data_IF_426013871790
#
_entry.id   IF_426013871790
#
_cell.length_a   1.000
_cell.length_b   1.000
_cell.length_c   1.000
_cell.angle_alpha   90.00
_cell.angle_beta   90.00
_cell.angle_gamma   90.00
#
_symmetry.space_group_name_H-M   'P 1'
#
loop_
_entity.id
_entity.type
_entity.pdbx_description
1 polymer ?
#
# COMPACT_ATOMS: atom_id res chain seq x y z
N UNK A 1 2.28 1.78 0.70
CA UNK A 1 1.06 2.61 0.73
C UNK A 1 -0.18 2.03 1.44
N UNK A 2 -0.50 1.37 0.51
CA UNK A 2 -2.37 0.29 0.83
C UNK A 2 -2.31 0.18 2.61
N UNK A 3 -1.37 -0.64 3.13
CA UNK A 3 -1.12 -1.02 4.81
C UNK A 3 -1.45 0.82 5.35
N UNK A 4 -1.12 1.38 5.01
CA UNK A 4 -1.20 3.12 5.79
C UNK A 4 -2.52 2.98 6.39
N UNK A 5 -3.31 3.09 4.54
CA UNK A 5 -4.71 3.37 3.84
C UNK A 5 -5.46 2.82 5.17
N UNK A 6 -4.89 1.45 4.82
CA UNK A 6 -6.32 0.44 5.36
C UNK A 6 -5.98 0.09 7.16
N UNK A 7 -4.92 0.95 7.49
CA UNK A 7 -4.99 0.54 8.84
C UNK A 7 -5.34 2.17 9.25
N UNK A 8 -5.52 3.20 8.71
CA UNK A 8 -6.54 4.24 9.48
C UNK A 8 -7.59 4.16 9.04
N UNK A 9 -8.36 3.44 8.07
CA UNK A 9 -9.65 3.07 7.90
C UNK A 9 -10.08 1.76 8.19
N UNK A 10 -9.20 0.41 9.17
CA UNK A 10 -9.55 -0.47 9.98
C UNK A 10 -10.75 0.22 10.94
N UNK A 11 -11.74 -0.48 11.34
CA UNK A 11 -12.25 -0.39 12.52
C UNK A 11 -13.34 0.62 12.65
N UNK A 12 -13.52 1.50 11.30
CA UNK A 12 -14.39 2.81 11.33
C UNK A 12 -15.90 1.80 10.20
N UNK A 13 -16.97 2.37 10.89
CA UNK A 13 -17.96 1.97 9.83
C UNK A 13 -18.24 3.27 8.97
N UNK A 14 -18.74 2.94 7.95
CA UNK A 14 -19.22 4.51 6.55
C UNK A 14 -20.47 4.37 6.49
N UNK A 15 -21.26 5.28 6.74
CA UNK A 15 -22.56 5.25 6.37
C UNK A 15 -23.01 5.05 4.81
N UNK A 16 -22.15 6.13 4.17
CA UNK A 16 -22.12 6.48 3.18
C UNK A 16 -20.76 5.86 1.88
N UNK A 17 -21.02 5.51 0.90
CA UNK A 17 -19.84 5.76 -0.41
C UNK A 17 -18.96 7.12 -0.01
N UNK A 18 -19.55 8.33 -0.35
CA UNK A 18 -19.15 9.65 -0.20
C UNK A 18 -18.33 9.61 0.87
N UNK A 19 -18.40 9.08 2.06
CA UNK A 19 -17.81 9.11 3.47
C UNK A 19 -16.47 8.52 3.63
N UNK A 20 -16.31 7.00 2.86
CA UNK A 20 -15.37 6.46 2.54
C UNK A 20 -14.28 6.98 1.56
N UNK A 21 -15.11 7.73 0.67
CA UNK A 21 -14.52 8.76 -0.84
C UNK A 21 -13.47 9.58 0.22
N UNK A 22 -14.30 10.55 0.73
CA UNK A 22 -14.02 11.50 1.27
C UNK A 22 -12.73 11.47 1.93
N UNK A 23 -12.78 10.28 3.07
CA UNK A 23 -11.98 10.03 3.92
C UNK A 23 -11.02 9.24 3.60
N UNK A 24 -10.87 8.17 2.17
CA UNK A 24 -9.51 7.55 2.22
C UNK A 24 -9.11 9.12 1.14
N UNK A 25 -9.65 9.56 0.74
CA UNK A 25 -8.38 11.14 0.06
C UNK A 25 -8.23 11.68 0.86
N UNK A 26 -8.41 11.97 1.95
CA UNK A 26 -7.81 12.71 3.25
C UNK A 26 -6.63 11.81 3.59
N UNK A 27 -6.93 10.64 3.67
CA UNK A 27 -5.51 10.08 4.44
C UNK A 27 -4.40 9.67 3.42
N UNK A 28 -4.86 9.83 1.75
CA UNK A 28 -3.74 9.51 0.73
C UNK A 28 -3.38 10.67 0.63
N UNK A 29 -4.01 12.28 0.69
CA UNK A 29 -2.90 13.05 0.92
C UNK A 29 -2.34 13.73 2.09
N UNK A 30 -2.34 13.25 3.02
CA UNK A 30 -1.34 13.18 4.37
C UNK A 30 -0.25 12.01 4.08
N UNK A 31 -0.25 11.45 3.05
CA UNK A 31 1.01 10.30 2.66
C UNK A 31 1.92 11.37 2.00
N UNK A 32 3.30 11.64 3.10
CA UNK A 32 3.92 12.63 2.33
C UNK A 32 4.60 11.97 0.49
N UNK A 33 4.94 12.91 0.17
CA UNK A 33 5.42 12.25 -1.28
C UNK A 33 6.62 11.35 -1.24
N UNK A 34 7.33 11.37 -0.42
CA UNK A 34 8.81 10.08 0.12
C UNK A 34 8.15 8.96 0.42
N UNK A 35 7.08 8.64 1.38
CA UNK A 35 6.47 7.31 1.08
C UNK A 35 5.93 7.01 -0.34
N UNK A 36 5.51 7.23 -1.32
CA UNK A 36 5.07 7.19 -2.53
C UNK A 36 6.22 6.59 -3.50
N UNK A 37 7.22 7.51 -3.11
CA UNK A 37 8.72 7.27 -3.59
C UNK A 37 9.40 5.97 -2.84
N UNK A 38 9.50 5.65 -1.77
CA UNK A 38 9.64 4.37 -1.50
C UNK A 38 8.64 3.25 -1.33
N UNK A 39 7.62 3.21 -2.02
CA UNK A 39 6.54 2.19 -2.40
C UNK A 39 6.83 1.49 -3.59
N UNK A 40 7.46 2.59 -4.35
CA UNK A 40 7.43 2.39 -5.77
C UNK A 40 9.34 1.61 -6.46
N UNK A 41 10.34 2.44 -5.22
CA UNK A 41 11.36 2.15 -5.09
C UNK A 41 11.39 0.20 -4.78
N UNK A 42 10.64 0.09 -3.96
CA UNK A 42 10.49 -1.35 -3.22
C UNK A 42 9.44 -2.37 -4.37
N UNK A 43 8.83 -1.59 -4.80
CA UNK A 43 8.23 -2.88 -6.17
C UNK A 43 9.05 -2.48 -7.17
N UNK A 44 10.09 -2.08 -7.82
CA UNK A 44 11.13 -2.22 -8.57
C UNK A 44 11.88 -3.11 -8.12
N UNK A 45 12.06 -2.90 -6.78
CA UNK A 45 13.32 -4.06 -6.09
C UNK A 45 12.46 -5.39 -6.54
N UNK A 46 11.04 -5.65 -6.07
CA UNK A 46 10.54 -7.08 -5.99
C UNK A 46 10.09 -7.54 -7.56
N UNK A 47 10.20 -6.51 -8.02
CA UNK A 47 9.71 -6.63 -9.76
C UNK A 47 11.46 -7.62 -10.35
N UNK A 48 12.41 -7.01 -10.26
CA UNK A 48 13.73 -7.45 -9.96
C UNK A 48 13.73 -9.13 -9.47
N UNK A 49 13.56 -9.09 -8.68
CA UNK A 49 13.59 -10.50 -7.47
C UNK A 49 12.52 -11.46 -8.32
N UNK A 50 11.44 -11.06 -8.21
CA UNK A 50 10.40 -12.16 -9.62
C UNK A 50 11.09 -12.68 -10.72
N UNK A 51 12.05 -11.31 -11.44
CA UNK A 51 12.63 -12.14 -12.91
C UNK A 51 13.73 -12.65 -12.47
N UNK A 52 14.36 -12.53 -10.94
CA UNK A 52 15.70 -13.41 -10.84
C UNK A 52 14.74 -15.18 -10.20
N UNK A 53 12.98 -14.83 -9.58
CA UNK A 53 13.04 -16.16 -9.34
C UNK A 53 12.04 -17.34 -10.08
N UNK A 54 12.36 -16.55 -11.33
CA UNK A 54 11.58 -17.72 -12.10
C UNK A 54 10.20 -18.13 -11.89
N UNK A 55 9.56 -16.77 -12.30
CA UNK A 55 8.09 -17.23 -11.49
C UNK A 55 7.85 -17.76 -10.22
N UNK A 56 9.06 -18.59 -9.64
CA UNK A 56 8.73 -18.81 -8.23
C UNK A 56 8.37 -17.71 -7.57
N UNK A 57 7.07 -17.98 -6.75
CA UNK A 57 6.83 -16.55 -5.20
C UNK A 57 7.85 -16.31 -4.18
N UNK A 58 8.81 -15.65 -4.22
CA UNK A 58 9.89 -15.18 -3.67
C UNK A 58 9.44 -14.07 -2.26
N UNK A 59 8.36 -14.30 -1.64
CA UNK A 59 8.09 -13.55 -0.68
C UNK A 59 7.72 -14.63 0.53
N UNK A 60 8.40 -15.18 1.07
CA UNK A 60 8.74 -16.20 1.84
C UNK A 60 9.60 -15.42 3.18
N UNK A 61 9.78 -14.54 3.86
CA UNK A 61 10.65 -14.47 5.12
C UNK A 61 9.25 -13.57 5.86
N UNK A 62 8.55 -14.23 6.20
CA UNK A 62 7.73 -13.70 7.65
C UNK A 62 8.38 -14.89 8.88
N UNK A 63 9.15 -14.06 9.12
CA UNK A 63 9.28 -14.59 10.45
C UNK A 63 10.33 -12.76 11.16
#
# INVERSE_FOLDING_TARGET
LFPRLKRALKGRRFDTREDIIAKSQGELRRIPKSAYQEAFASWKHRFYKCIRAGEAHFERDIL
#
